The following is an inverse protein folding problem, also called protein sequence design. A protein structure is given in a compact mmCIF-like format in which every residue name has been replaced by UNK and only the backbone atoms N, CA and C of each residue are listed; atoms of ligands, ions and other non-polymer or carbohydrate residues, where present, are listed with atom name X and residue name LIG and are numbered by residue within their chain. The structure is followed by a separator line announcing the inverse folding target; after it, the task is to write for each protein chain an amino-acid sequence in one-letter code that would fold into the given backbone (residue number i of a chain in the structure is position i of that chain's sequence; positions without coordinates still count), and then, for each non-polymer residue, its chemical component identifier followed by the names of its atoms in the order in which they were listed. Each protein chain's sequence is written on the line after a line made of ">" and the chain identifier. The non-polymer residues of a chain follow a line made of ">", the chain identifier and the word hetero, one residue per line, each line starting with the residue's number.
data_IF_769680030386
#
_entry.id   IF_769680030386
#
_cell.length_a   1.000
_cell.length_b   1.000
_cell.length_c   1.000
_cell.angle_alpha   90.00
_cell.angle_beta   90.00
_cell.angle_gamma   90.00
#
_symmetry.space_group_name_H-M   'P 1'
#
loop_
_entity.id
_entity.type
_entity.pdbx_description
1 polymer ?
#
# COMPACT_ATOMS: atom_id res chain seq x y z
N UNK A 1 60.59 -24.43 22.08
CA UNK A 1 59.49 -23.82 21.94
C UNK A 1 58.68 -23.64 20.68
N UNK A 2 57.75 -24.77 20.43
CA UNK A 2 57.30 -25.08 19.01
C UNK A 2 56.63 -24.46 18.47
N UNK A 3 56.93 -23.67 17.02
CA UNK A 3 55.68 -23.31 15.71
C UNK A 3 54.48 -24.08 15.84
N UNK A 4 53.55 -23.75 15.50
CA UNK A 4 52.40 -24.08 15.44
C UNK A 4 52.10 -24.10 14.07
N UNK A 5 51.30 -25.31 13.04
CA UNK A 5 51.32 -25.08 11.85
C UNK A 5 50.21 -24.42 10.96
N UNK A 6 50.57 -23.91 10.09
CA UNK A 6 49.98 -22.91 9.64
C UNK A 6 48.32 -23.44 8.89
N UNK A 7 47.05 -23.36 9.25
CA UNK A 7 46.01 -23.97 8.55
C UNK A 7 45.89 -22.84 7.35
N UNK A 8 45.69 -23.52 6.05
CA UNK A 8 44.94 -22.92 5.22
C UNK A 8 43.62 -23.15 5.04
N UNK A 9 42.84 -21.84 5.06
CA UNK A 9 41.39 -21.81 4.78
C UNK A 9 41.03 -21.95 3.82
N UNK A 10 40.47 -22.94 3.16
CA UNK A 10 39.84 -23.61 2.23
C UNK A 10 38.51 -22.04 2.00
N UNK A 11 38.51 -21.30 1.51
CA UNK A 11 37.56 -20.04 1.35
C UNK A 11 36.64 -20.84 0.15
N UNK A 12 35.71 -21.65 0.21
CA UNK A 12 34.50 -21.70 -1.04
C UNK A 12 34.18 -20.66 -1.18
N UNK A 13 34.73 -20.23 -2.58
CA UNK A 13 33.96 -18.72 -2.89
C UNK A 13 32.45 -19.63 -3.29
N UNK A 14 31.25 -19.48 -2.57
CA UNK A 14 29.89 -19.54 -3.09
C UNK A 14 29.73 -18.19 -4.15
N UNK A 15 29.47 -18.37 -5.63
CA UNK A 15 29.14 -17.61 -6.48
C UNK A 15 27.76 -16.42 -6.21
N UNK A 16 28.23 -15.63 -5.54
CA UNK A 16 26.98 -14.69 -5.38
C UNK A 16 26.52 -14.47 -7.76
N UNK A 17 25.36 -15.07 -7.58
CA UNK A 17 25.02 -15.29 -9.03
C UNK A 17 24.93 -13.72 -9.30
N UNK A 18 25.17 -13.71 -10.69
CA UNK A 18 25.79 -12.19 -11.38
C UNK A 18 24.21 -11.57 -11.80
N UNK A 19 24.04 -10.52 -11.25
CA UNK A 19 22.67 -9.82 -11.72
C UNK A 19 23.30 -10.28 -13.61
N UNK A 20 22.01 -10.31 -14.30
CA UNK A 20 21.74 -10.31 -15.51
C UNK A 20 22.01 -8.77 -15.90
N UNK A 21 23.29 -8.65 -17.32
CA UNK A 21 23.37 -7.46 -17.69
C UNK A 21 22.43 -7.73 -19.10
N UNK A 22 20.84 -7.12 -18.88
CA UNK A 22 19.80 -6.71 -19.85
C UNK A 22 19.01 -5.83 -19.08
N UNK A 23 17.91 -5.62 -19.64
CA UNK A 23 16.27 -4.60 -19.57
C UNK A 23 16.21 -6.08 -18.63
N UNK A 24 15.76 -5.38 -17.14
CA UNK A 24 14.74 -6.21 -16.74
C UNK A 24 13.82 -5.45 -17.25
N UNK A 25 12.94 -6.11 -17.92
CA UNK A 25 11.66 -5.77 -18.36
C UNK A 25 11.01 -5.87 -16.88
N UNK A 26 10.45 -4.84 -16.17
CA UNK A 26 9.56 -5.35 -15.51
C UNK A 26 8.32 -6.21 -15.05
N UNK A 27 9.05 -7.29 -14.86
CA UNK A 27 8.18 -8.49 -14.56
C UNK A 27 7.06 -7.86 -13.66
N UNK A 28 5.82 -7.92 -13.46
CA UNK A 28 4.73 -7.61 -12.67
C UNK A 28 4.93 -8.82 -12.06
N UNK A 29 4.23 -8.63 -10.65
CA UNK A 29 4.15 -9.65 -9.38
C UNK A 29 3.64 -10.93 -10.06
N UNK A 30 4.02 -11.66 -10.00
CA UNK A 30 3.42 -13.18 -10.37
C UNK A 30 1.72 -13.08 -9.22
N UNK A 31 1.08 -13.75 -10.96
CA UNK A 31 -0.39 -13.47 -10.55
C UNK A 31 -0.55 -14.52 -8.91
N UNK A 32 0.21 -15.33 -8.99
CA UNK A 32 -0.24 -16.80 -7.45
C UNK A 32 0.43 -15.95 -6.32
N UNK A 33 1.38 -14.80 -6.77
CA UNK A 33 1.97 -13.90 -5.65
C UNK A 33 0.89 -13.16 -4.87
N UNK A 34 0.41 -12.24 -6.15
CA UNK A 34 -0.66 -11.32 -5.69
C UNK A 34 -1.98 -11.92 -5.07
N UNK A 35 -2.69 -13.02 -5.69
CA UNK A 35 -3.45 -13.86 -5.35
C UNK A 35 -3.43 -14.31 -3.44
N UNK A 36 -2.53 -14.74 -3.26
CA UNK A 36 -1.75 -15.23 -1.97
C UNK A 36 -2.27 -13.92 -1.30
N UNK A 37 -0.95 -12.56 -1.48
CA UNK A 37 -1.29 -11.66 -1.01
C UNK A 37 -2.49 -10.71 -0.25
N UNK A 38 -3.50 -10.67 -1.66
CA UNK A 38 -4.93 -10.31 -1.44
C UNK A 38 -6.01 -11.68 -1.21
N UNK A 39 -5.81 -13.29 -0.41
CA UNK A 39 -6.65 -13.86 -0.47
C UNK A 39 -7.42 -13.18 0.78
N UNK A 40 -6.66 -12.80 1.78
CA UNK A 40 -7.37 -12.99 3.16
C UNK A 40 -8.56 -11.82 2.86
N UNK A 41 -8.54 -10.59 2.03
CA UNK A 41 -9.44 -9.34 1.49
C UNK A 41 -11.23 -10.22 1.08
N UNK A 42 -10.90 -11.48 0.71
CA UNK A 42 -12.05 -11.81 0.23
C UNK A 42 -12.82 -12.25 1.42
N UNK A 43 -12.52 -11.74 2.57
CA UNK A 43 -13.19 -11.92 3.73
C UNK A 43 -14.58 -11.16 3.96
N UNK A 44 -14.24 -9.43 3.04
CA UNK A 44 -14.82 -8.58 3.17
C UNK A 44 -15.71 -8.14 1.66
N UNK A 45 -16.92 -7.79 2.36
CA UNK A 45 -18.06 -7.24 1.06
C UNK A 45 -17.55 -5.83 0.13
N UNK A 46 -17.12 -5.03 1.05
CA UNK A 46 -16.26 -3.61 0.27
C UNK A 46 -15.42 -3.32 1.12
N UNK A 47 -14.60 -2.95 -0.23
CA UNK A 47 -13.19 -2.90 0.11
C UNK A 47 -12.79 -1.08 -0.74
N UNK A 48 -12.24 -0.59 0.51
CA UNK A 48 -11.47 0.97 -0.25
C UNK A 48 -10.21 0.95 -0.31
N UNK A 49 -9.54 1.48 -1.74
CA UNK A 49 -7.95 1.70 -1.45
C UNK A 49 -7.66 3.07 -1.74
N UNK A 50 -7.04 3.89 -0.63
CA UNK A 50 -6.47 4.95 -0.96
C UNK A 50 -5.22 5.69 -1.85
N UNK A 51 -5.65 6.16 -2.94
CA UNK A 51 -4.72 6.41 -3.82
C UNK A 51 -4.41 8.25 -3.99
N UNK A 52 -3.14 7.91 -3.93
CA UNK A 52 -2.46 9.62 -4.00
C UNK A 52 -2.21 9.89 -5.34
N UNK A 53 -2.02 9.32 -6.28
CA UNK A 53 -1.25 9.70 -7.82
C UNK A 53 -0.19 9.38 -7.69
N UNK A 54 0.51 8.68 -6.72
CA UNK A 54 1.85 8.04 -6.51
C UNK A 54 1.83 6.93 -7.24
N UNK A 55 2.90 6.45 -7.74
CA UNK A 55 3.48 5.38 -8.11
C UNK A 55 3.07 4.13 -7.47
N UNK A 56 3.56 4.01 -6.53
CA UNK A 56 2.69 2.79 -5.32
C UNK A 56 1.82 3.17 -5.38
N UNK A 57 0.64 4.00 -4.85
CA UNK A 57 -0.59 3.50 -4.56
C UNK A 57 -1.20 3.31 -6.14
N UNK A 58 -0.92 4.01 -7.41
CA UNK A 58 -1.65 3.47 -8.28
C UNK A 58 -1.23 1.71 -8.80
N UNK A 59 0.22 1.74 -8.29
CA UNK A 59 0.25 -0.19 -8.46
C UNK A 59 -0.50 -0.66 -7.52
N UNK A 60 -0.79 -0.45 -6.42
CA UNK A 60 -1.62 -1.13 -5.49
C UNK A 60 -2.96 -1.30 -6.48
N UNK A 61 -3.98 -0.32 -6.80
CA UNK A 61 -4.97 0.16 -6.87
C UNK A 61 -4.78 -1.40 -8.60
N UNK A 62 -4.00 -1.14 -9.11
CA UNK A 62 -4.07 -1.90 -10.25
C UNK A 62 -3.59 -2.94 -10.16
N UNK A 63 -2.97 -3.20 -8.91
CA UNK A 63 -2.89 -5.01 -9.07
C UNK A 63 -4.46 -5.64 -8.19
N UNK A 64 -5.07 -4.83 -7.49
CA UNK A 64 -6.22 -4.85 -6.65
C UNK A 64 -7.36 -5.06 -7.46
N UNK A 65 -7.65 -4.16 -8.90
CA UNK A 65 -8.09 -4.16 -9.96
C UNK A 65 -7.97 -5.49 -10.63
N UNK A 66 -7.13 -6.38 -11.04
CA UNK A 66 -6.28 -7.28 -11.34
C UNK A 66 -7.01 -8.48 -10.55
N UNK A 67 -6.65 -8.31 -9.17
CA UNK A 67 -7.19 -9.37 -8.35
C UNK A 67 -8.85 -9.75 -8.23
N UNK A 68 -9.23 -8.55 -7.96
CA UNK A 68 -10.53 -9.02 -8.05
C UNK A 68 -11.79 -9.26 -9.34
N UNK A 69 -10.93 -8.74 -10.74
CA UNK A 69 -11.32 -9.27 -11.86
C UNK A 69 -10.70 -11.52 -12.01
N UNK A 70 -9.77 -11.43 -11.56
CA UNK A 70 -9.39 -12.87 -11.49
C UNK A 70 -9.56 -14.59 -10.93
N UNK A 71 -9.83 -13.82 -9.38
CA UNK A 71 -10.23 -14.07 -8.19
C UNK A 71 -11.50 -14.64 -7.57
N UNK A 72 -12.57 -13.93 -8.79
CA UNK A 72 -14.16 -14.31 -8.83
C UNK A 72 -14.40 -13.46 -7.17
N UNK A 73 -14.11 -12.57 -6.52
CA UNK A 73 -14.30 -12.07 -5.50
C UNK A 73 -15.76 -11.08 -5.77
N UNK A 74 -16.89 -11.54 -5.37
CA UNK A 74 -18.00 -10.78 -5.43
C UNK A 74 -18.39 -9.34 -4.52
N UNK A 75 -17.52 -9.00 -4.22
CA UNK A 75 -17.34 -7.70 -3.07
C UNK A 75 -17.36 -6.50 -4.30
N UNK A 76 -17.46 -5.44 -3.51
CA UNK A 76 -17.15 -4.19 -3.65
C UNK A 76 -15.98 -3.50 -3.97
N UNK A 77 -14.45 -2.91 -4.70
CA UNK A 77 -13.62 -2.22 -4.34
C UNK A 77 -13.86 -0.63 -5.21
N UNK A 78 -13.76 0.49 -4.04
CA UNK A 78 -13.87 2.04 -4.67
C UNK A 78 -12.27 2.58 -4.19
N UNK A 79 -12.04 3.51 -4.93
CA UNK A 79 -11.04 3.84 -5.08
C UNK A 79 -10.86 5.58 -3.84
N UNK A 80 -10.31 6.02 -3.25
CA UNK A 80 -10.40 7.12 -2.23
C UNK A 80 -9.34 8.02 -2.70
N UNK A 81 -9.77 9.45 -3.45
CA UNK A 81 -8.60 10.18 -3.17
C UNK A 81 -8.61 11.39 -2.59
N UNK A 82 -7.64 12.09 -1.95
CA UNK A 82 -7.94 13.22 -1.19
C UNK A 82 -7.37 14.09 -2.15
N UNK A 83 -8.09 15.22 -2.55
CA UNK A 83 -8.00 16.67 -3.33
C UNK A 83 -7.83 17.52 -1.56
N UNK A 84 -6.24 17.60 -1.39
CA UNK A 84 -6.15 18.42 -0.41
C UNK A 84 -6.75 20.57 -1.00
N UNK A 85 -6.51 20.46 -1.53
CA UNK A 85 -6.77 21.61 -2.26
C UNK A 85 -5.44 22.91 -1.90
N UNK A 86 -4.56 22.56 -1.11
CA UNK A 86 -3.15 23.31 -1.05
C UNK A 86 -2.10 23.69 -2.28
N UNK A 87 -2.58 22.84 -3.53
CA UNK A 87 -1.58 23.61 -4.42
C UNK A 87 -2.93 23.84 -5.38
N UNK A 88 -2.72 24.37 -6.95
CA UNK A 88 -4.02 24.53 -8.08
C UNK A 88 -4.04 23.81 -8.58
N UNK A 89 -3.01 22.09 -8.50
CA UNK A 89 -2.54 21.35 -9.30
C UNK A 89 -3.48 20.09 -8.83
N UNK A 90 -3.33 20.06 -7.15
CA UNK A 90 -4.03 19.16 -6.54
C UNK A 90 -5.49 18.72 -7.23
N UNK A 91 -6.50 19.59 -7.79
CA UNK A 91 -7.49 18.70 -8.55
C UNK A 91 -7.27 18.40 -9.83
N UNK A 92 -6.60 18.42 -10.44
CA UNK A 92 -5.90 17.74 -11.55
C UNK A 92 -5.17 16.53 -11.22
N UNK A 93 -4.63 16.19 -10.29
CA UNK A 93 -3.88 15.21 -9.48
C UNK A 93 -5.32 14.14 -9.29
N UNK A 94 -5.99 14.48 -8.83
CA UNK A 94 -6.71 13.65 -7.99
C UNK A 94 -7.99 13.46 -9.55
N UNK A 95 -8.05 14.17 -10.26
CA UNK A 95 -9.10 13.80 -11.41
C UNK A 95 -8.00 12.64 -12.21
N UNK A 96 -6.74 12.81 -12.71
CA UNK A 96 -5.86 12.00 -12.92
C UNK A 96 -6.54 10.43 -12.72
N UNK A 97 -6.34 10.10 -11.25
CA UNK A 97 -6.38 9.47 -10.40
C UNK A 97 -7.75 8.84 -10.53
N UNK A 98 -8.63 9.26 -10.73
CA UNK A 98 -10.20 9.45 -11.03
C UNK A 98 -10.23 8.77 -12.75
N UNK A 99 -9.44 9.08 -13.56
CA UNK A 99 -9.65 8.62 -14.84
C UNK A 99 -8.69 7.24 -14.70
N UNK A 100 -7.56 7.23 -13.86
CA UNK A 100 -6.49 5.13 -13.89
C UNK A 100 -8.37 4.95 -13.22
N UNK A 101 -8.64 5.30 -12.22
CA UNK A 101 -9.59 4.26 -11.56
C UNK A 101 -10.66 3.80 -12.74
N UNK A 102 -10.91 4.60 -13.04
CA UNK A 102 -12.17 4.01 -14.28
C UNK A 102 -11.34 3.49 -15.23
N UNK A 103 -10.47 3.48 -15.98
CA UNK A 103 -9.79 2.66 -17.04
C UNK A 103 -9.82 1.40 -16.30
N UNK A 104 -9.85 0.85 -15.24
CA UNK A 104 -9.52 0.11 -14.28
C UNK A 104 -10.93 -0.59 -14.08
N UNK A 105 -11.87 -0.17 -14.36
CA UNK A 105 -13.40 -0.35 -14.00
C UNK A 105 -13.94 -0.19 -12.38
N UNK A 106 -13.16 0.82 -11.99
CA UNK A 106 -13.34 0.98 -10.05
C UNK A 106 -14.11 2.13 -10.19
N UNK A 107 -15.14 2.14 -9.13
CA UNK A 107 -15.60 4.05 -8.49
C UNK A 107 -14.79 4.62 -7.95
N UNK A 108 -14.44 5.83 -8.38
CA UNK A 108 -13.80 6.50 -7.28
C UNK A 108 -14.18 7.15 -7.10
N UNK A 109 -13.81 8.12 -5.62
CA UNK A 109 -14.36 9.14 -4.85
C UNK A 109 -13.24 9.90 -4.13
N UNK A 110 -13.49 11.53 -5.46
CA UNK A 110 -12.74 12.64 -5.06
C UNK A 110 -13.03 13.26 -3.44
N UNK A 111 -11.77 13.12 -2.61
CA UNK A 111 -12.37 13.65 -1.55
C UNK A 111 -11.74 14.47 -1.14
N UNK A 112 -13.06 16.09 -0.77
CA UNK A 112 -12.17 17.35 -0.72
C UNK A 112 -12.02 17.49 0.62
N UNK A 113 -10.41 18.21 0.58
CA UNK A 113 -10.59 18.96 2.17
C UNK A 113 -11.17 20.54 1.86
N UNK A 114 -11.92 20.77 2.00
CA UNK A 114 -12.77 22.06 2.62
C UNK A 114 -12.19 22.98 3.82
N UNK A 115 -12.14 24.38 3.76
CA UNK A 115 -12.26 24.89 4.74
C UNK A 115 -11.09 25.65 4.49
N UNK A 116 -10.55 26.75 5.98
CA UNK A 116 -9.43 27.49 6.13
C UNK A 116 -8.06 26.56 6.47
N UNK A 117 -7.27 26.81 5.49
CA UNK A 117 -5.94 25.70 6.00
C UNK A 117 -5.11 26.79 7.01
N UNK A 118 -4.94 25.53 7.79
CA UNK A 118 -3.91 26.60 9.04
C UNK A 118 -2.68 27.18 8.28
N UNK A 119 -1.76 27.85 8.94
CA UNK A 119 -0.87 28.60 8.65
C UNK A 119 0.86 27.83 9.20
N UNK A 120 0.32 27.14 9.90
CA UNK A 120 1.10 25.71 10.69
C UNK A 120 1.19 24.76 10.88
N UNK A 121 1.77 23.62 10.72
CA UNK A 121 1.79 22.21 10.87
C UNK A 121 0.55 21.80 10.01
N UNK A 122 0.95 22.63 8.65
CA UNK A 122 0.40 22.10 7.33
C UNK A 122 0.34 20.53 6.94
N UNK A 123 1.48 19.84 7.17
CA UNK A 123 1.54 18.60 6.49
C UNK A 123 0.73 17.82 8.12
N UNK A 124 0.59 17.83 8.76
CA UNK A 124 0.14 16.80 9.91
C UNK A 124 -1.22 17.43 9.69
N UNK A 125 -2.17 18.63 9.23
CA UNK A 125 -3.24 19.11 9.50
C UNK A 125 -3.94 18.23 8.25
N UNK A 126 -2.90 17.88 7.00
CA UNK A 126 -3.38 17.55 5.72
C UNK A 126 -3.43 16.25 6.07
N UNK A 127 -2.38 15.40 6.54
CA UNK A 127 -2.74 14.29 7.02
C UNK A 127 -4.02 14.11 8.08
N UNK A 128 -4.03 14.43 8.71
CA UNK A 128 -5.66 14.37 9.75
C UNK A 128 -6.46 14.19 9.22
N UNK A 129 -6.72 15.34 8.06
CA UNK A 129 -7.60 15.79 7.09
C UNK A 129 -8.04 14.66 6.28
N UNK A 130 -7.22 13.66 5.41
CA UNK A 130 -7.02 12.86 4.63
C UNK A 130 -7.80 11.62 5.49
N UNK A 131 -7.58 11.47 6.88
CA UNK A 131 -7.77 10.35 7.45
C UNK A 131 -9.31 10.60 8.10
N UNK A 132 -9.77 11.31 8.38
CA UNK A 132 -11.00 11.96 8.78
C UNK A 132 -11.98 11.73 7.00
N UNK A 133 -11.34 12.05 6.02
CA UNK A 133 -12.45 12.73 4.58
C UNK A 133 -12.59 10.75 4.42
N UNK A 134 -11.65 10.32 4.38
CA UNK A 134 -11.68 8.56 4.65
C UNK A 134 -12.61 8.11 5.01
N UNK A 135 -12.36 8.25 6.63
CA UNK A 135 -12.98 7.34 7.28
C UNK A 135 -14.86 7.78 7.46
N UNK A 136 -15.07 9.43 7.21
CA UNK A 136 -16.27 10.10 7.21
C UNK A 136 -16.72 9.48 5.85
N UNK A 137 -16.17 8.79 4.86
CA UNK A 137 -17.12 8.34 3.13
C UNK A 137 -16.86 6.72 3.46
N UNK A 138 -16.21 5.46 4.30
CA UNK A 138 -16.21 4.53 4.46
C UNK A 138 -17.47 4.15 5.58
N UNK A 139 -17.47 5.03 6.24
CA UNK A 139 -18.45 5.38 7.42
C UNK A 139 -19.49 5.47 6.59
N UNK A 140 -20.21 5.73 5.58
CA UNK A 140 -21.52 6.17 4.19
C UNK A 140 -21.36 5.08 3.35
N UNK A 141 -20.19 4.38 2.81
CA UNK A 141 -20.63 3.74 1.82
C UNK A 141 -20.45 2.32 2.54
N UNK A 142 -19.86 2.17 3.37
CA UNK A 142 -20.50 1.14 4.98
C UNK A 142 -18.81 -0.08 4.02
N UNK A 143 -17.58 0.50 3.35
CA UNK A 143 -16.33 -0.12 3.24
C UNK A 143 -15.78 -0.29 4.80
N UNK A 144 -15.63 -1.73 4.34
CA UNK A 144 -15.32 -2.41 6.07
C UNK A 144 -13.83 -2.43 6.40
N UNK A 145 -13.02 -2.14 4.83
CA UNK A 145 -11.28 -2.49 5.21
C UNK A 145 -10.85 -1.18 3.98
N UNK A 146 -9.95 -0.26 4.17
CA UNK A 146 -8.94 0.39 4.13
C UNK A 146 -7.69 0.26 3.58
N UNK A 147 -7.19 -0.19 2.23
CA UNK A 147 -6.03 -0.63 1.85
C UNK A 147 -5.24 0.83 1.46
N UNK A 148 -3.87 0.82 1.67
CA UNK A 148 -2.80 1.74 1.41
C UNK A 148 -1.98 1.42 0.85
N UNK A 149 -0.95 2.32 -0.40
CA UNK A 149 0.52 2.13 -1.05
C UNK A 149 1.18 2.51 0.33
N UNK A 150 2.38 2.26 1.01
CA UNK A 150 3.36 2.74 1.50
C UNK A 150 4.33 2.95 0.64
N UNK A 151 3.93 4.89 0.64
CA UNK A 151 5.01 5.57 0.68
C UNK A 151 4.77 6.61 0.30
N UNK A 152 4.34 7.54 1.92
CA UNK A 152 4.52 9.11 1.90
C UNK A 152 4.47 9.62 3.43
N UNK A 153 5.57 9.57 3.48
CA UNK A 153 6.21 9.73 5.47
C UNK A 153 5.08 8.99 6.68
N UNK A 154 5.44 8.21 6.97
CA UNK A 154 5.80 7.63 8.41
C UNK A 154 4.33 7.87 8.77
N UNK A 155 4.02 6.65 9.72
CA UNK A 155 3.05 6.27 10.79
C UNK A 155 1.76 6.94 10.70
N UNK A 156 1.14 5.40 10.49
CA UNK A 156 -0.39 5.57 10.52
C UNK A 156 -0.42 4.46 11.71
N UNK A 157 0.34 3.45 12.45
CA UNK A 157 -0.37 2.35 13.24
C UNK A 157 -1.49 2.68 13.51
N UNK A 158 -1.72 1.48 13.12
CA UNK A 158 -3.74 0.93 13.40
C UNK A 158 -4.86 1.69 13.54
N UNK A 159 -5.17 1.98 12.23
CA UNK A 159 -6.47 2.77 12.66
C UNK A 159 -7.61 1.78 12.39
N UNK A 160 -7.78 0.58 12.23
CA UNK A 160 -8.26 -0.69 12.26
C UNK A 160 -8.53 -1.07 13.90
N UNK A 161 -8.73 -0.52 14.45
CA UNK A 161 -8.83 -0.59 16.14
C UNK A 161 -10.59 -0.49 16.63
N UNK A 162 -11.52 0.11 15.96
CA UNK A 162 -12.29 1.16 15.94
C UNK A 162 -13.47 0.59 15.23
N UNK A 163 -13.60 0.00 14.34
CA UNK A 163 -15.17 -0.55 13.37
C UNK A 163 -14.88 -2.34 14.15
N UNK A 164 -13.92 -2.79 14.84
CA UNK A 164 -14.05 -4.10 15.44
C UNK A 164 -14.80 -4.42 16.84
N UNK A 165 -15.11 -3.26 17.27
CA UNK A 165 -16.67 -3.75 17.95
C UNK A 165 -17.41 -4.68 17.73
N UNK A 166 -16.95 -5.01 16.43
CA UNK A 166 -18.17 -6.26 16.14
C UNK A 166 -17.44 -8.10 15.64
N UNK A 167 -16.18 -8.02 15.39
CA UNK A 167 -15.41 -8.95 14.93
C UNK A 167 -13.86 -9.17 15.68
N UNK A 168 -13.57 -10.17 16.08
CA UNK A 168 -12.14 -9.93 16.98
C UNK A 168 -11.09 -9.86 16.23
N UNK A 169 -10.12 -9.86 17.15
CA UNK A 169 -8.40 -9.38 17.07
C UNK A 169 -8.02 -10.64 15.94
N UNK A 170 -7.90 -9.83 14.97
CA UNK A 170 -6.92 -10.71 13.84
C UNK A 170 -6.84 -10.22 12.15
N UNK A 171 -6.19 -9.20 12.09
CA UNK A 171 -5.99 -7.95 10.87
C UNK A 171 -5.32 -7.23 10.73
N UNK A 172 -3.97 -7.11 11.24
CA UNK A 172 -3.11 -6.45 10.10
C UNK A 172 -1.14 -6.66 11.28
N UNK A 173 -0.78 -7.43 10.62
CA UNK A 173 0.71 -7.36 10.25
C UNK A 173 0.34 -8.34 9.50
N UNK A 174 0.48 -7.70 7.92
CA UNK A 174 1.50 -8.38 7.09
C UNK A 174 1.90 -7.74 5.23
N UNK A 175 2.83 -7.08 6.62
CA UNK A 175 4.29 -6.60 5.88
C UNK A 175 5.14 -5.91 6.52
N UNK A 176 5.79 -6.70 7.36
CA UNK A 176 7.03 -6.34 7.53
C UNK A 176 8.23 -6.51 7.36
N UNK A 177 8.38 -5.96 6.25
CA UNK A 177 9.57 -5.67 5.60
C UNK A 177 11.23 -6.39 6.33
N UNK A 178 11.67 -7.62 5.59
CA UNK A 178 12.55 -8.70 5.83
C UNK A 178 13.70 -7.94 6.10
N UNK A 179 13.59 -7.85 7.50
CA UNK A 179 14.80 -7.30 8.11
C UNK A 179 15.93 -8.33 8.37
N UNK A 180 16.49 -8.89 7.05
CA UNK A 180 17.68 -9.52 7.32
C UNK A 180 19.05 -8.94 7.14
N UNK A 181 19.42 -8.18 8.00
CA UNK A 181 20.68 -7.84 8.58
C UNK A 181 20.76 -8.08 10.07
N UNK A 182 21.50 -8.97 10.35
CA UNK A 182 22.19 -10.06 9.75
C UNK A 182 22.80 -11.22 10.60
N UNK A 183 23.39 -11.96 10.17
CA UNK A 183 23.71 -13.22 11.25
C UNK A 183 25.31 -12.91 12.08
N UNK A 184 24.70 -12.96 13.53
CA UNK A 184 25.81 -13.02 14.31
C UNK A 184 27.13 -12.45 14.95
N UNK A 185 27.13 -12.04 15.61
CA UNK A 185 28.17 -11.46 16.97
C UNK A 185 27.95 -10.77 18.16
#
# INVERSE_FOLDING_TARGET
>A
MPRLPFCPRQGTNAAVPSVPDGPVEPEGLPDDVVDALFFNLKRFSRLAVAVSGGADSLCLMTLLAEWKQRSAWSGQLEVLCVDHGLRPESGAEAAFVATCAEEQGLDCAILRWTGVKPDHNLQEEARLARYRLMAGHMAKSGAEALLLGHHLVDQAETFLDRLTRGSGVAGLSAMAADDTSGPGG
#
